data_IF_925724938192
#
_entry.id   IF_925724938192
#
_cell.length_a   1.000
_cell.length_b   1.000
_cell.length_c   1.000
_cell.angle_alpha   90.00
_cell.angle_beta   90.00
_cell.angle_gamma   90.00
#
_symmetry.space_group_name_H-M   'P 1'
#
loop_
_entity.id
_entity.type
_entity.pdbx_description
1 polymer ?
#
# COMPACT_ATOMS: atom_id res chain seq x y z
N UNK A 1 -17.81 -48.75 -46.48
CA UNK A 1 -19.24 -48.54 -45.79
C UNK A 1 -18.92 -48.22 -44.42
N UNK A 2 -18.33 -47.07 -44.46
CA UNK A 2 -18.74 -46.32 -42.67
C UNK A 2 -19.47 -44.62 -42.46
N UNK A 3 -19.60 -44.14 -43.84
CA UNK A 3 -19.23 -42.87 -44.18
C UNK A 3 -20.94 -42.00 -43.74
N UNK A 4 -21.83 -43.28 -44.41
CA UNK A 4 -23.58 -43.23 -44.34
C UNK A 4 -24.16 -43.70 -42.73
N UNK A 5 -23.37 -44.14 -42.08
CA UNK A 5 -24.09 -44.55 -40.63
C UNK A 5 -23.59 -43.71 -39.45
N UNK A 6 -22.80 -43.01 -39.41
CA UNK A 6 -22.60 -42.04 -38.47
C UNK A 6 -23.17 -40.65 -38.83
N UNK A 7 -23.69 -40.24 -39.95
CA UNK A 7 -24.58 -39.03 -40.31
C UNK A 7 -26.33 -39.45 -39.37
N UNK A 8 -26.34 -40.71 -39.55
CA UNK A 8 -27.54 -41.19 -38.94
C UNK A 8 -27.94 -41.43 -37.95
N UNK A 9 -26.55 -41.11 -37.27
CA UNK A 9 -26.77 -40.98 -35.68
C UNK A 9 -26.22 -39.60 -35.24
N UNK A 10 -26.18 -38.24 -35.75
CA UNK A 10 -25.90 -36.93 -35.20
C UNK A 10 -27.13 -36.75 -35.77
N UNK A 11 -28.20 -37.12 -36.36
CA UNK A 11 -29.69 -36.23 -36.70
C UNK A 11 -30.81 -37.25 -35.70
N UNK A 12 -30.20 -37.74 -35.07
CA UNK A 12 -31.44 -38.13 -33.59
C UNK A 12 -31.25 -37.42 -32.32
N UNK A 13 -30.39 -36.73 -32.22
CA UNK A 13 -29.68 -36.19 -31.00
C UNK A 13 -30.12 -34.04 -31.28
N UNK A 14 -31.05 -33.74 -32.08
CA UNK A 14 -31.33 -32.34 -32.24
C UNK A 14 -32.38 -32.00 -31.48
N UNK A 15 -32.73 -31.52 -30.28
CA UNK A 15 -33.77 -30.62 -29.61
C UNK A 15 -34.57 -30.34 -30.27
N UNK A 16 -35.90 -30.46 -30.24
CA UNK A 16 -36.74 -29.70 -31.44
C UNK A 16 -36.92 -27.96 -30.63
N UNK A 17 -37.29 -27.17 -31.13
CA UNK A 17 -37.18 -25.69 -31.24
C UNK A 17 -37.95 -25.48 -29.07
N UNK A 18 -38.83 -25.95 -29.68
CA UNK A 18 -39.87 -25.96 -28.16
C UNK A 18 -39.35 -26.88 -27.10
N UNK A 19 -38.78 -27.90 -27.14
CA UNK A 19 -37.85 -28.84 -26.21
C UNK A 19 -36.60 -27.46 -25.83
N UNK A 20 -35.69 -26.90 -26.56
CA UNK A 20 -34.59 -26.07 -26.24
C UNK A 20 -35.31 -24.81 -25.35
N UNK A 21 -36.23 -24.13 -25.99
CA UNK A 21 -36.94 -23.20 -25.28
C UNK A 21 -37.88 -23.64 -23.93
N UNK A 22 -38.57 -25.01 -23.66
CA UNK A 22 -38.76 -25.20 -22.38
C UNK A 22 -37.62 -25.46 -21.26
N UNK A 23 -36.50 -26.14 -22.11
CA UNK A 23 -35.02 -26.28 -21.25
C UNK A 23 -34.52 -25.06 -20.16
N UNK A 24 -34.72 -24.10 -21.71
CA UNK A 24 -34.54 -22.59 -21.55
C UNK A 24 -35.14 -22.03 -20.55
N UNK A 25 -36.64 -22.26 -20.46
CA UNK A 25 -37.84 -21.88 -19.45
C UNK A 25 -37.43 -21.98 -18.17
N UNK A 26 -37.01 -23.76 -17.81
CA UNK A 26 -36.87 -24.65 -16.72
C UNK A 26 -35.23 -23.77 -15.96
N UNK A 27 -34.26 -23.64 -16.85
CA UNK A 27 -33.10 -23.04 -16.08
C UNK A 27 -32.76 -22.04 -15.94
N UNK A 28 -33.93 -21.15 -16.40
CA UNK A 28 -33.79 -19.57 -15.97
C UNK A 28 -34.84 -19.98 -14.63
N UNK A 29 -36.17 -20.58 -14.31
CA UNK A 29 -36.46 -20.76 -13.29
C UNK A 29 -35.92 -21.61 -12.40
N UNK A 30 -34.86 -22.39 -12.61
CA UNK A 30 -34.25 -22.74 -11.10
C UNK A 30 -32.83 -22.21 -10.83
N UNK A 31 -32.42 -20.91 -11.86
CA UNK A 31 -31.46 -19.87 -11.61
C UNK A 31 -32.41 -18.82 -10.44
N UNK A 32 -33.56 -18.77 -10.69
CA UNK A 32 -34.24 -17.89 -10.33
C UNK A 32 -34.38 -18.28 -8.41
N UNK A 33 -34.70 -19.47 -8.60
CA UNK A 33 -34.77 -20.59 -7.17
C UNK A 33 -34.02 -19.97 -6.54
N UNK A 34 -32.50 -20.07 -7.19
CA UNK A 34 -31.18 -20.43 -6.67
C UNK A 34 -30.61 -19.12 -6.01
N UNK A 35 -31.14 -18.41 -6.73
CA UNK A 35 -31.36 -16.74 -6.43
C UNK A 35 -31.43 -15.95 -5.40
N UNK A 36 -32.76 -16.66 -5.47
CA UNK A 36 -33.96 -16.12 -3.99
C UNK A 36 -33.52 -17.18 -2.64
N UNK A 37 -32.54 -18.28 -3.01
CA UNK A 37 -32.64 -19.13 -1.38
C UNK A 37 -30.83 -18.50 -1.19
N UNK A 38 -30.31 -18.01 -2.25
CA UNK A 38 -28.69 -17.12 -2.00
C UNK A 38 -29.11 -15.53 -1.42
N UNK A 39 -30.10 -14.87 -1.74
CA UNK A 39 -30.68 -14.01 -1.00
C UNK A 39 -31.23 -13.61 0.57
N UNK A 40 -31.78 -15.01 1.06
CA UNK A 40 -31.79 -15.25 1.79
C UNK A 40 -31.05 -15.94 2.75
N UNK A 41 -29.97 -16.51 2.42
CA UNK A 41 -28.67 -17.00 3.07
C UNK A 41 -27.79 -15.51 3.33
N UNK A 42 -27.91 -14.62 2.49
CA UNK A 42 -27.39 -12.97 2.69
C UNK A 42 -27.75 -12.05 4.19
N UNK A 43 -29.42 -12.19 3.78
CA UNK A 43 -29.96 -11.94 5.05
C UNK A 43 -29.81 -12.39 6.24
N UNK A 44 -29.02 -13.94 6.74
CA UNK A 44 -28.88 -14.33 7.92
C UNK A 44 -27.59 -14.00 8.18
N UNK A 45 -26.67 -13.07 7.53
CA UNK A 45 -25.58 -12.97 7.71
C UNK A 45 -25.22 -11.67 8.48
N UNK A 46 -24.57 -11.64 9.89
CA UNK A 46 -24.61 -10.58 10.58
C UNK A 46 -23.42 -9.54 10.04
N UNK A 47 -23.16 -8.93 9.03
CA UNK A 47 -22.09 -7.95 8.55
C UNK A 47 -21.00 -7.31 9.83
N UNK A 48 -21.71 -6.63 10.92
CA UNK A 48 -21.54 -6.22 12.05
C UNK A 48 -20.29 -7.50 13.03
N UNK A 49 -20.85 -8.60 12.60
CA UNK A 49 -20.24 -10.09 13.22
C UNK A 49 -19.01 -10.11 12.53
N UNK A 50 -19.04 -10.37 10.72
CA UNK A 50 -18.32 -10.60 9.91
C UNK A 50 -17.52 -9.55 9.48
N UNK A 51 -17.71 -8.11 9.56
CA UNK A 51 -16.47 -6.81 9.95
C UNK A 51 -15.52 -7.14 11.03
N UNK A 52 -16.00 -7.61 12.04
CA UNK A 52 -15.41 -7.94 13.58
C UNK A 52 -14.35 -9.41 13.24
N UNK A 53 -14.73 -10.51 12.94
CA UNK A 53 -14.06 -11.08 12.46
C UNK A 53 -13.15 -11.04 11.43
N UNK A 54 -13.43 -9.70 10.27
CA UNK A 54 -11.98 -9.87 9.54
C UNK A 54 -11.03 -9.29 9.68
N UNK A 55 -11.34 -8.10 11.13
CA UNK A 55 -10.36 -7.29 11.94
C UNK A 55 -9.55 -8.29 12.82
N UNK A 56 -10.26 -9.18 13.47
CA UNK A 56 -9.36 -10.37 14.17
C UNK A 56 -8.84 -11.30 13.12
N UNK A 57 -9.06 -11.32 12.19
CA UNK A 57 -7.65 -12.20 11.38
C UNK A 57 -7.04 -11.10 10.83
N UNK A 58 -7.15 -10.07 10.56
CA UNK A 58 -6.25 -9.45 10.28
C UNK A 58 -4.74 -8.80 11.33
N UNK A 59 -5.29 -8.64 12.87
CA UNK A 59 -4.75 -8.46 13.68
C UNK A 59 -3.30 -9.74 13.92
N UNK A 60 -3.72 -10.75 13.26
CA UNK A 60 -3.00 -12.02 13.66
C UNK A 60 -2.19 -11.62 12.57
N UNK A 61 -1.79 -11.08 10.89
CA UNK A 61 -1.28 -11.33 9.85
C UNK A 61 -1.16 -10.37 9.18
N UNK A 62 -1.39 -8.67 9.53
CA UNK A 62 -1.54 -7.35 9.30
C UNK A 62 -0.54 -6.60 10.70
N UNK A 63 0.17 -5.67 9.39
CA UNK A 63 0.57 -4.94 10.65
C UNK A 63 -0.47 -3.72 10.73
N UNK A 64 -0.26 -2.77 11.57
CA UNK A 64 -0.89 -2.14 12.33
C UNK A 64 -1.35 -1.08 11.02
N UNK A 65 -0.47 -0.18 9.94
CA UNK A 65 -0.67 0.49 8.98
C UNK A 65 -1.80 0.14 8.54
N UNK A 66 -1.43 -1.55 7.76
CA UNK A 66 -2.60 -2.48 6.88
C UNK A 66 -4.05 -2.31 7.54
N UNK A 67 -3.96 -2.64 8.79
CA UNK A 67 -5.39 -2.64 9.78
C UNK A 67 -6.13 -1.33 9.74
N UNK A 68 -5.26 0.05 10.06
CA UNK A 68 -6.09 1.16 9.48
C UNK A 68 -6.07 1.61 8.33
N UNK A 69 -5.31 1.53 7.19
CA UNK A 69 -5.93 1.17 6.06
C UNK A 69 -7.33 0.26 6.21
N UNK A 70 -7.18 -0.49 5.97
CA UNK A 70 -8.43 -1.28 5.88
C UNK A 70 -9.89 -0.72 6.40
N UNK A 71 -9.39 -0.28 7.77
CA UNK A 71 -10.22 0.53 8.31
C UNK A 71 -10.90 1.57 7.56
N UNK A 72 -10.05 2.33 7.22
CA UNK A 72 -10.57 3.63 6.72
C UNK A 72 -11.61 3.37 4.99
N UNK A 73 -10.73 2.01 4.53
CA UNK A 73 -11.57 1.61 3.27
C UNK A 73 -13.03 0.99 3.76
N UNK A 74 -13.26 0.51 4.93
CA UNK A 74 -14.39 -0.05 4.93
C UNK A 74 -15.60 0.97 5.39
N UNK A 75 -14.88 2.39 6.19
CA UNK A 75 -15.85 3.36 6.70
C UNK A 75 -16.25 4.31 5.42
N UNK A 76 -15.35 4.20 4.28
CA UNK A 76 -16.18 5.14 3.54
C UNK A 76 -16.89 4.16 2.18
N UNK A 77 -16.68 2.99 2.21
CA UNK A 77 -17.59 1.89 1.71
C UNK A 77 -18.87 1.81 2.89
N UNK A 78 -19.01 1.95 4.01
CA UNK A 78 -20.39 1.92 4.78
C UNK A 78 -20.69 3.32 4.72
N UNK A 79 -20.05 4.53 4.79
CA UNK A 79 -20.60 5.65 4.14
C UNK A 79 -21.34 5.91 3.06
N UNK A 80 -20.82 5.16 1.91
CA UNK A 80 -20.95 5.10 0.36
C UNK A 80 -22.43 4.83 0.28
N UNK A 81 -23.03 3.34 1.37
CA UNK A 81 -23.89 2.14 1.43
C UNK A 81 -25.05 3.10 1.99
N UNK A 82 -24.68 4.04 3.27
CA UNK A 82 -25.72 4.73 3.62
C UNK A 82 -25.81 5.62 3.13
N UNK A 83 -25.29 6.23 2.09
CA UNK A 83 -26.13 7.62 1.62
C UNK A 83 -27.03 7.47 0.16
N UNK A 84 -26.62 6.07 -0.29
CA UNK A 84 -27.00 5.29 -1.03
C UNK A 84 -28.40 4.08 -1.06
N UNK A 85 -28.56 4.19 0.20
CA UNK A 85 -29.33 3.39 0.62
C UNK A 85 -28.77 1.75 0.26
N UNK A 86 -27.77 1.68 0.31
CA UNK A 86 -27.21 0.10 0.24
C UNK A 86 -27.16 -1.17 1.19
N UNK A 87 -27.00 -2.05 1.01
CA UNK A 87 -26.21 -3.17 2.03
C UNK A 87 -25.26 -3.99 1.28
N UNK A 88 -24.60 -3.65 2.12
CA UNK A 88 -22.84 -4.00 1.69
C UNK A 88 -23.04 -5.41 1.68
N UNK A 89 -23.19 -6.20 1.75
CA UNK A 89 -23.62 -7.94 1.74
C UNK A 89 -24.12 -7.82 0.52
N UNK A 90 -25.27 -7.59 -0.30
CA UNK A 90 -25.44 -7.68 -1.32
C UNK A 90 -24.89 -6.35 -2.78
N UNK A 91 -23.74 -6.02 -1.91
CA UNK A 91 -22.80 -5.74 -2.95
C UNK A 91 -22.66 -6.17 -4.76
N UNK A 92 -22.82 -5.34 -5.77
CA UNK A 92 -22.61 -6.33 -6.74
C UNK A 92 -21.90 -5.25 -7.87
N UNK A 93 -21.04 -6.16 -8.67
CA UNK A 93 -20.16 -4.91 -9.85
C UNK A 93 -20.23 -3.95 -9.85
N UNK A 94 -21.60 -3.55 -10.15
CA UNK A 94 -22.11 -2.04 -10.87
C UNK A 94 -21.99 -1.59 -9.62
N UNK A 95 -22.28 -1.78 -8.56
CA UNK A 95 -22.00 -0.70 -7.59
C UNK A 95 -20.57 -0.44 -6.83
N UNK A 96 -19.88 -1.71 -7.09
CA UNK A 96 -18.48 -1.49 -7.15
C UNK A 96 -17.94 -0.49 -7.70
N UNK A 97 -18.05 -0.55 -9.08
CA UNK A 97 -17.75 0.44 -10.37
C UNK A 97 -18.50 1.77 -10.08
N UNK A 98 -20.06 2.37 -9.44
CA UNK A 98 -20.47 3.37 -9.31
C UNK A 98 -20.03 3.89 -7.92
N UNK A 99 -19.73 2.87 -6.94
CA UNK A 99 -18.48 3.91 -5.79
C UNK A 99 -17.01 3.79 -5.97
N UNK A 100 -16.40 3.25 -7.07
CA UNK A 100 -15.14 4.10 -7.88
C UNK A 100 -15.11 5.18 -8.41
N UNK A 101 -16.49 5.18 -8.75
CA UNK A 101 -16.66 6.73 -9.77
C UNK A 101 -16.56 7.62 -9.01
N UNK A 102 -17.96 7.74 -8.17
CA UNK A 102 -17.78 8.61 -7.12
C UNK A 102 -17.04 9.13 -6.20
N UNK A 103 -16.03 7.81 -5.73
CA UNK A 103 -14.55 8.22 -4.84
C UNK A 103 -13.95 8.92 -6.06
N UNK A 104 -13.41 8.81 -7.34
CA UNK A 104 -12.86 9.43 -8.12
C UNK A 104 -13.08 10.89 -8.16
N UNK A 105 -14.46 11.08 -8.24
CA UNK A 105 -14.88 12.65 -7.77
C UNK A 105 -14.44 13.46 -6.99
N UNK A 106 -14.15 12.87 -6.22
CA UNK A 106 -13.44 13.91 -4.59
C UNK A 106 -12.36 14.10 -5.17
N UNK A 107 -11.77 15.20 -4.09
CA UNK A 107 -10.16 15.54 -4.11
C UNK A 107 -9.35 14.61 -3.21
N UNK A 108 -9.63 13.24 -3.44
CA UNK A 108 -8.65 12.30 -3.33
C UNK A 108 -7.47 12.09 -4.32
N UNK A 109 -6.23 11.51 -4.24
CA UNK A 109 -5.04 11.18 -4.91
C UNK A 109 -5.98 10.01 -5.62
N UNK A 110 -5.47 9.31 -7.09
CA UNK A 110 -5.64 8.07 -7.26
C UNK A 110 -5.19 6.83 -6.75
N UNK A 111 -4.07 7.67 -6.14
CA UNK A 111 -3.39 6.29 -5.06
C UNK A 111 -4.07 6.20 -4.03
N UNK A 112 -4.83 7.03 -3.36
CA UNK A 112 -5.29 6.66 -2.22
C UNK A 112 -6.99 6.04 -2.42
N UNK A 113 -7.69 6.23 -3.72
CA UNK A 113 -8.57 5.79 -4.40
C UNK A 113 -8.57 4.02 -4.41
N UNK A 114 -7.35 3.88 -4.49
CA UNK A 114 -6.37 2.06 -4.85
C UNK A 114 -6.22 1.74 -3.84
N UNK A 115 -5.89 2.50 -2.72
CA UNK A 115 -5.95 1.98 -1.59
C UNK A 115 -7.32 1.64 -1.04
N UNK A 116 -8.16 2.70 -0.61
CA UNK A 116 -9.67 2.43 -0.67
C UNK A 116 -10.13 0.71 -1.07
N UNK A 117 -10.07 0.85 -2.81
CA UNK A 117 -10.49 -0.37 -3.60
C UNK A 117 -10.21 -1.73 -3.50
N UNK A 118 -8.90 -1.46 -2.71
CA UNK A 118 -7.74 -2.82 -1.90
C UNK A 118 -8.28 -3.13 -0.98
N UNK A 119 -8.82 -2.34 -0.08
CA UNK A 119 -9.49 -2.56 1.10
C UNK A 119 -10.77 -2.88 1.00
N UNK A 120 -11.49 -2.60 0.43
CA UNK A 120 -12.53 -3.54 0.21
C UNK A 120 -12.38 -4.34 -0.47
N UNK A 121 -11.75 -4.91 -1.25
CA UNK A 121 -11.53 -6.24 -2.09
C UNK A 121 -11.47 -7.14 -1.29
N UNK A 122 -10.44 -6.84 -0.46
CA UNK A 122 -10.05 -7.36 0.92
C UNK A 122 -11.00 -7.91 1.71
N UNK A 123 -11.66 -7.30 1.71
CA UNK A 123 -13.16 -7.68 3.63
C UNK A 123 -14.00 -8.57 2.34
N UNK A 124 -14.45 -8.33 0.95
CA UNK A 124 -14.66 -9.26 0.18
C UNK A 124 -14.28 -10.76 -0.06
N UNK A 125 -12.82 -10.71 0.01
CA UNK A 125 -12.06 -12.19 -0.30
C UNK A 125 -12.15 -12.58 0.19
N UNK A 126 -12.49 -12.23 1.85
CA UNK A 126 -12.79 -12.66 3.13
C UNK A 126 -14.21 -13.49 3.33
N UNK A 127 -14.98 -12.79 2.74
CA UNK A 127 -16.51 -12.72 2.98
C UNK A 127 -16.64 -14.23 2.10
N UNK A 128 -16.11 -14.26 0.45
CA UNK A 128 -16.15 -14.86 -0.53
C UNK A 128 -15.34 -16.37 -0.12
N UNK A 129 -14.54 -16.36 0.90
CA UNK A 129 -13.75 -17.74 1.28
C UNK A 129 -14.68 -18.13 2.53
N UNK A 130 -15.70 -17.58 3.27
CA UNK A 130 -16.66 -18.18 4.34
C UNK A 130 -18.10 -18.29 3.89
N UNK A 131 -18.41 -17.76 2.68
CA UNK A 131 -20.01 -17.88 2.37
C UNK A 131 -19.28 -17.56 1.02
N UNK A 132 -19.44 -18.85 -0.05
CA UNK A 132 -19.21 -18.98 -1.49
C UNK A 132 -20.39 -18.36 -2.29
N UNK A 133 -21.36 -17.89 -1.75
CA UNK A 133 -22.53 -17.43 -2.90
C UNK A 133 -22.16 -15.86 -2.50
N UNK A 134 -21.27 -15.32 -1.71
CA UNK A 134 -20.75 -13.72 -1.60
C UNK A 134 -19.71 -14.13 -2.52
N UNK A 135 -20.00 -13.20 -4.23
CA UNK A 135 -18.73 -12.94 -4.81
C UNK A 135 -18.00 -11.42 -4.08
N UNK A 136 -17.16 -11.37 -4.53
CA UNK A 136 -16.11 -9.76 -4.49
C UNK A 136 -16.37 -8.91 -5.73
N UNK A 137 -17.07 -8.08 -5.36
CA UNK A 137 -17.58 -7.22 -6.86
C UNK A 137 -16.64 -6.44 -6.70
N UNK A 138 -15.48 -6.28 -6.19
CA UNK A 138 -14.37 -5.50 -6.59
C UNK A 138 -13.07 -6.28 -7.46
N UNK A 139 -13.46 -7.52 -7.76
CA UNK A 139 -12.75 -8.91 -8.67
C UNK A 139 -12.89 -7.88 -9.83
N UNK A 140 -11.48 -7.45 -10.55
CA UNK A 140 -11.05 -6.82 -11.92
C UNK A 140 -11.33 -5.61 -12.22
N UNK A 141 -12.15 -4.80 -11.06
CA UNK A 141 -12.60 -3.63 -11.19
C UNK A 141 -11.24 -2.64 -11.70
N UNK A 142 -11.21 -1.63 -12.36
CA UNK A 142 -10.34 -0.89 -12.83
C UNK A 142 -10.20 0.73 -11.85
N UNK A 143 -9.47 0.97 -11.34
CA UNK A 143 -8.75 2.50 -10.78
C UNK A 143 -8.23 2.72 -11.92
N UNK A 144 -8.40 4.14 -11.48
CA UNK A 144 -7.09 5.40 -12.41
C UNK A 144 -5.78 5.44 -11.85
N UNK A 145 -4.84 5.10 -12.94
CA UNK A 145 -3.71 4.94 -12.38
C UNK A 145 -3.30 6.22 -11.88
N UNK A 146 -2.21 5.95 -10.55
CA UNK A 146 -1.86 6.93 -9.87
C UNK A 146 -1.13 8.14 -10.82
N UNK A 147 -1.04 9.37 -10.35
CA UNK A 147 -0.59 10.51 -10.97
C UNK A 147 0.45 10.73 -10.58
N UNK A 148 1.68 10.67 -11.41
CA UNK A 148 3.12 10.59 -11.04
C UNK A 148 3.31 11.74 -10.93
N UNK A 149 3.52 12.75 -9.78
CA UNK A 149 3.79 14.48 -9.72
C UNK A 149 5.12 14.31 -10.20
N UNK A 150 5.64 14.59 -11.38
CA UNK A 150 7.23 15.13 -12.20
C UNK A 150 7.81 15.92 -10.55
N UNK A 151 6.92 16.83 -9.54
CA UNK A 151 7.30 17.54 -8.77
C UNK A 151 7.82 16.96 -7.73
N UNK A 152 8.21 15.52 -7.47
CA UNK A 152 8.54 15.23 -6.58
C UNK A 152 9.90 14.27 -6.55
N UNK A 153 11.02 14.84 -7.69
CA UNK A 153 11.78 14.54 -7.85
C UNK A 153 12.95 15.01 -7.58
N UNK A 154 12.97 16.61 -6.71
CA UNK A 154 13.51 17.48 -6.60
C UNK A 154 13.89 16.42 -5.10
N UNK A 155 15.40 15.78 -5.28
CA UNK A 155 16.19 15.63 -4.21
C UNK A 155 16.39 17.04 -2.91
N UNK A 156 16.73 16.96 -1.83
CA UNK A 156 17.31 17.84 -1.19
C UNK A 156 19.04 17.93 -1.29
N UNK A 157 19.23 19.40 -1.63
CA UNK A 157 20.73 19.13 -1.68
C UNK A 157 21.61 19.14 -0.02
N UNK A 158 22.98 19.11 -0.01
CA UNK A 158 23.22 18.57 1.67
C UNK A 158 23.75 19.98 2.22
N UNK A 159 23.38 21.30 1.78
CA UNK A 159 23.09 22.53 2.23
C UNK A 159 21.60 22.53 3.08
N UNK A 160 20.57 22.31 2.27
CA UNK A 160 19.16 22.34 2.64
C UNK A 160 19.05 20.95 4.23
N UNK A 161 19.61 20.02 3.59
CA UNK A 161 19.48 19.18 4.54
C UNK A 161 19.90 19.82 6.07
N UNK A 162 21.10 20.34 5.83
CA UNK A 162 22.17 20.92 7.03
C UNK A 162 21.50 22.03 7.43
N UNK A 163 20.80 22.81 6.90
CA UNK A 163 19.55 23.76 7.24
C UNK A 163 18.31 23.37 8.43
N UNK A 164 17.83 22.33 7.33
CA UNK A 164 16.31 21.89 8.45
C UNK A 164 17.49 21.02 9.90
N UNK A 165 18.30 20.07 9.64
CA UNK A 165 18.93 19.78 11.17
C UNK A 165 18.91 20.64 11.83
N UNK A 166 19.73 21.81 11.37
CA UNK A 166 19.99 22.95 12.57
C UNK A 166 18.42 23.73 13.12
N UNK A 167 17.67 23.69 12.33
CA UNK A 167 15.94 24.29 12.31
C UNK A 167 15.53 23.12 13.35
N UNK A 168 16.01 21.93 13.51
CA UNK A 168 15.32 21.08 14.26
C UNK A 168 15.66 21.26 15.99
N UNK A 169 14.86 21.51 16.74
CA UNK A 169 15.44 21.45 18.23
C UNK A 169 15.58 20.05 19.28
N UNK A 170 15.08 18.92 18.61
CA UNK A 170 15.31 17.95 19.49
C UNK A 170 16.53 17.23 18.57
N UNK A 171 17.45 17.19 19.53
CA UNK A 171 19.22 16.39 19.72
C UNK A 171 18.46 15.20 18.61
N UNK A 172 17.89 14.41 19.32
CA UNK A 172 17.97 12.99 18.77
C UNK A 172 17.42 12.56 17.47
N UNK A 173 16.11 13.83 17.13
CA UNK A 173 15.80 13.62 15.84
C UNK A 173 16.76 14.38 14.59
N UNK A 174 17.44 15.16 15.37
CA UNK A 174 18.66 15.57 13.97
C UNK A 174 19.64 14.70 14.34
N UNK A 175 19.98 13.89 15.06
CA UNK A 175 20.83 12.46 14.99
C UNK A 175 19.93 11.57 14.20
N UNK A 176 19.02 11.43 13.97
CA UNK A 176 17.97 10.21 13.08
C UNK A 176 18.03 10.62 12.05
N UNK A 177 17.88 12.05 11.40
CA UNK A 177 17.76 12.95 10.21
C UNK A 177 19.27 12.55 9.52
N UNK A 178 20.32 12.77 10.54
CA UNK A 178 21.78 12.86 10.39
C UNK A 178 21.83 11.19 9.50
N UNK A 179 21.65 10.33 10.25
CA UNK A 179 21.75 8.56 10.27
C UNK A 179 20.41 8.22 8.79
N UNK A 180 19.88 8.98 9.09
CA UNK A 180 19.03 7.91 7.63
C UNK A 180 19.62 8.95 6.16
N UNK A 181 20.55 10.40 6.43
CA UNK A 181 21.19 10.98 5.44
C UNK A 181 22.74 10.11 5.11
N UNK A 182 23.15 9.52 6.18
CA UNK A 182 24.10 8.82 5.84
C UNK A 182 24.37 7.17 6.01
N UNK A 183 23.10 6.51 6.34
CA UNK A 183 23.07 5.22 6.35
C UNK A 183 21.77 4.78 4.90
N UNK A 184 20.87 5.60 4.50
CA UNK A 184 20.09 5.23 3.77
C UNK A 184 18.55 4.50 4.28
N UNK A 185 18.48 4.66 5.98
CA UNK A 185 17.36 3.65 6.33
C UNK A 185 16.16 4.15 6.21
N UNK A 186 15.34 3.56 6.64
CA UNK A 186 13.73 3.64 6.18
C UNK A 186 13.52 4.40 8.18
N UNK A 187 13.01 5.38 8.35
CA UNK A 187 12.37 6.25 9.35
C UNK A 187 11.45 5.10 9.82
N UNK A 188 10.71 4.31 9.86
CA UNK A 188 10.26 3.49 9.76
C UNK A 188 10.46 2.06 10.83
N UNK A 189 12.07 2.57 10.66
CA UNK A 189 12.58 1.06 10.99
C UNK A 189 13.85 1.32 12.40
N UNK A 190 13.82 2.97 12.29
CA UNK A 190 14.63 3.45 13.26
C UNK A 190 14.01 3.12 14.81
N UNK A 191 13.00 2.86 15.33
CA UNK A 191 12.86 2.45 16.95
C UNK A 191 12.83 1.61 16.75
N UNK A 192 13.30 0.07 16.32
CA UNK A 192 13.97 -0.99 16.53
C UNK A 192 14.80 -1.12 15.99
N UNK A 193 16.05 -0.25 15.47
CA UNK A 193 17.55 -0.55 15.35
C UNK A 193 18.50 -0.60 16.26
N UNK A 194 19.44 -1.73 15.71
CA UNK A 194 20.64 -2.48 16.79
C UNK A 194 21.17 -1.99 15.78
N UNK A 195 22.52 -1.58 16.65
CA UNK A 195 23.84 -1.28 15.80
C UNK A 195 24.94 -2.31 16.75
N UNK A 196 25.29 -3.04 15.81
CA UNK A 196 26.12 -3.85 16.75
C UNK A 196 27.70 -4.10 15.24
N UNK A 197 29.03 -4.28 16.15
CA UNK A 197 30.12 -4.71 14.94
C UNK A 197 30.38 -4.15 13.98
N UNK A 198 30.16 -2.31 13.95
CA UNK A 198 29.60 -1.46 12.66
C UNK A 198 28.62 -1.50 12.04
N UNK A 199 28.18 -2.51 11.90
CA UNK A 199 26.41 -2.40 11.40
C UNK A 199 25.08 -2.46 11.92
N UNK A 200 23.93 -1.71 11.43
CA UNK A 200 22.88 -1.60 11.93
C UNK A 200 22.05 -2.88 11.15
N UNK A 201 21.22 -3.29 12.60
CA UNK A 201 20.03 -4.36 11.97
C UNK A 201 19.21 -4.17 12.01
N UNK A 202 17.92 -3.81 11.15
CA UNK A 202 16.78 -3.75 11.46
C UNK A 202 15.87 -4.65 10.71
N UNK A 203 14.57 -4.57 11.09
CA UNK A 203 13.77 -5.07 10.91
C UNK A 203 12.32 -4.99 9.90
N UNK A 204 12.23 -5.26 8.89
CA UNK A 204 11.75 -4.72 7.60
C UNK A 204 10.67 -5.73 7.40
N UNK A 205 9.37 -6.02 6.93
CA UNK A 205 8.42 -6.57 6.41
C UNK A 205 8.92 -8.33 6.91
N UNK A 206 9.22 -8.59 7.75
CA UNK A 206 9.64 -10.15 8.31
C UNK A 206 11.15 -10.49 8.18
N UNK A 207 11.79 -9.47 7.26
CA UNK A 207 12.97 -9.91 6.76
C UNK A 207 14.24 -9.06 7.71
N UNK A 208 15.50 -9.38 8.03
CA UNK A 208 16.70 -8.69 9.08
C UNK A 208 17.08 -8.34 8.03
N UNK A 209 17.57 -6.85 8.26
CA UNK A 209 18.59 -5.72 7.09
C UNK A 209 19.44 -5.95 8.22
N UNK A 210 20.49 -5.68 7.37
CA UNK A 210 22.03 -5.51 7.75
C UNK A 210 22.55 -4.19 6.68
N UNK A 211 23.03 -3.33 7.31
CA UNK A 211 24.37 -2.44 6.70
C UNK A 211 25.39 -2.08 7.54
N UNK A 212 26.47 -1.79 6.06
CA UNK A 212 27.57 -1.26 7.42
C UNK A 212 27.21 0.25 7.87
N UNK A 213 27.42 0.64 8.62
CA UNK A 213 27.53 2.27 9.86
C UNK A 213 28.76 3.14 9.67
N UNK A 214 28.28 4.33 8.85
CA UNK A 214 29.48 5.51 8.56
C UNK A 214 29.91 5.59 10.04
N UNK A 215 31.03 5.52 10.01
CA UNK A 215 32.17 6.12 10.93
C UNK A 215 31.68 7.73 11.16
N UNK A 216 30.85 8.12 11.12
CA UNK A 216 30.75 9.83 10.74
C UNK A 216 29.41 9.66 11.61
N UNK A 217 28.16 8.34 11.20
CA UNK A 217 27.10 8.34 11.90
C UNK A 217 27.46 7.32 13.57
N UNK A 218 28.52 7.12 13.28
CA UNK A 218 28.94 6.59 15.07
C UNK A 218 29.33 7.51 15.95
N UNK A 219 30.70 8.30 15.10
CA UNK A 219 30.51 9.61 16.22
C UNK A 219 29.87 10.70 16.52
N UNK A 220 28.88 10.96 15.78
CA UNK A 220 27.33 11.76 16.09
C UNK A 220 26.75 11.27 17.57
N UNK A 221 26.06 9.68 17.29
CA UNK A 221 26.09 9.16 18.42
C UNK A 221 26.22 8.80 19.81
N UNK A 222 27.87 8.62 19.54
CA UNK A 222 28.66 8.96 20.80
C UNK A 222 28.40 10.39 21.35
N UNK A 223 28.85 11.40 20.72
CA UNK A 223 29.21 12.52 20.36
C UNK A 223 27.47 12.94 21.32
N UNK A 224 26.16 12.47 21.45
CA UNK A 224 25.49 12.96 22.04
C UNK A 224 25.07 11.74 23.46
N UNK A 225 26.09 10.99 23.94
CA UNK A 225 26.17 9.97 24.69
C UNK A 225 24.83 8.62 24.77
N UNK A 226 24.29 8.82 23.03
CA UNK A 226 23.11 7.65 23.28
C UNK A 226 23.24 6.23 23.60
N UNK A 227 22.76 5.50 23.85
CA UNK A 227 22.86 4.00 23.69
C UNK A 227 23.16 3.37 22.35
N UNK A 228 24.56 2.86 21.86
CA UNK A 228 24.73 3.03 21.17
C UNK A 228 24.11 1.72 19.88
N UNK A 229 24.21 0.80 20.77
CA UNK A 229 23.00 -0.22 20.48
C UNK A 229 21.77 -0.18 19.69
N UNK A 230 21.03 0.21 20.70
CA UNK A 230 19.52 0.73 20.39
C UNK A 230 19.30 2.78 20.44
N UNK A 231 19.81 2.95 19.44
CA UNK A 231 20.19 4.49 19.69
C UNK A 231 18.49 5.81 19.64
N UNK A 232 17.36 5.19 19.25
CA UNK A 232 16.28 5.50 18.88
C UNK A 232 14.98 5.15 19.30
N UNK A 233 15.35 3.55 20.47
CA UNK A 233 14.40 3.00 20.96
C UNK A 233 13.33 3.87 21.37
N UNK A 234 13.79 5.16 21.90
CA UNK A 234 12.34 6.05 22.73
C UNK A 234 11.93 6.92 22.02
N UNK A 235 11.83 6.65 20.97
CA UNK A 235 11.35 7.93 19.84
C UNK A 235 10.31 7.37 18.75
N UNK A 236 9.39 7.43 18.58
CA UNK A 236 8.29 6.96 17.17
C UNK A 236 8.76 7.23 16.12
N UNK A 237 8.74 6.28 14.82
CA UNK A 237 9.21 7.07 13.32
C UNK A 237 8.11 7.71 13.22
N UNK A 238 6.92 8.17 13.52
CA UNK A 238 6.04 9.25 13.53
C UNK A 238 6.43 10.94 14.27
N UNK A 239 7.02 10.85 15.08
CA UNK A 239 7.39 11.76 15.74
C UNK A 239 8.42 12.48 15.01
N UNK A 240 9.68 11.42 14.81
CA UNK A 240 10.31 12.09 13.93
C UNK A 240 10.04 12.66 12.71
N UNK A 241 9.13 11.61 11.93
CA UNK A 241 8.57 12.69 10.75
C UNK A 241 8.00 13.98 10.91
N UNK A 242 6.84 13.80 11.69
CA UNK A 242 6.29 15.10 11.91
C UNK A 242 7.54 16.44 12.48
N UNK A 243 8.31 16.26 13.25
CA UNK A 243 9.12 17.08 13.42
C UNK A 243 10.02 17.71 12.57
N UNK A 244 10.52 16.59 11.40
CA UNK A 244 11.09 17.02 10.29
C UNK A 244 10.56 17.74 9.10
N UNK A 245 9.35 17.59 9.22
CA UNK A 245 8.29 17.77 8.54
C UNK A 245 7.89 19.28 8.39
N UNK A 246 7.83 19.61 9.78
CA UNK A 246 7.47 20.72 10.60
C UNK A 246 8.54 21.78 10.23
N UNK A 247 9.75 21.38 10.64
CA UNK A 247 10.96 22.51 10.41
C UNK A 247 11.04 22.21 8.67
N UNK A 248 11.48 21.50 7.62
CA UNK A 248 11.30 21.55 6.16
C UNK A 248 10.50 22.60 6.15
N UNK A 249 9.22 22.15 6.33
CA UNK A 249 7.96 23.35 5.70
C UNK A 249 8.06 25.03 6.67
N UNK A 250 8.58 25.13 7.64
CA UNK A 250 9.41 26.42 8.56
C UNK A 250 9.95 26.95 7.22
N UNK A 251 11.04 26.04 7.20
CA UNK A 251 12.18 26.98 6.13
C UNK A 251 11.58 27.28 4.60
N UNK A 252 10.59 26.08 3.85
CA UNK A 252 10.53 26.24 2.82
C UNK A 252 9.68 27.49 2.68
N UNK A 253 8.91 28.08 3.53
CA UNK A 253 7.59 29.28 3.58
C UNK A 253 8.48 30.37 4.39
N UNK A 254 9.73 30.25 4.47
CA UNK A 254 11.21 31.56 4.71
C UNK A 254 11.60 31.37 2.95
N UNK A 255 11.55 30.62 2.20
CA UNK A 255 11.92 30.89 1.07
C UNK A 255 13.69 30.54 1.25
N UNK A 256 14.19 29.73 2.45
CA UNK A 256 15.60 29.02 3.09
C UNK A 256 15.85 28.18 2.17
N UNK A 257 14.68 27.19 1.58
CA UNK A 257 15.19 25.87 0.86
C UNK A 257 14.22 26.25 0.21
N UNK A 258 13.91 24.63 -1.36
CA UNK A 258 13.72 24.97 -2.41
C UNK A 258 12.29 24.68 -2.78
N UNK A 259 12.10 23.07 -1.47
CA UNK A 259 10.90 22.55 -0.95
C UNK A 259 10.31 22.18 0.49
N UNK A 260 9.00 21.82 0.58
CA UNK A 260 8.86 21.25 1.72
C UNK A 260 9.15 19.51 1.51
N UNK A 261 10.34 19.07 2.17
CA UNK A 261 10.83 18.10 1.71
C UNK A 261 10.00 17.18 3.18
N UNK A 262 10.33 15.32 2.71
CA UNK A 262 9.47 14.38 3.45
C UNK A 262 10.86 14.17 4.14
N UNK A 263 10.85 13.54 5.46
CA UNK A 263 12.23 12.69 5.98
C UNK A 263 12.49 11.15 4.47
N UNK A 264 11.57 10.81 3.42
CA UNK A 264 12.00 10.33 2.54
C UNK A 264 12.77 10.57 1.84
N UNK A 265 13.02 11.83 1.26
CA UNK A 265 13.52 12.32 0.65
C UNK A 265 14.91 12.62 1.08
N UNK A 266 15.24 12.54 2.21
CA UNK A 266 16.70 12.18 2.77
C UNK A 266 17.13 10.69 2.58
N UNK A 267 16.46 10.06 2.60
CA UNK A 267 16.92 8.40 1.60
C UNK A 267 17.00 8.72 0.64
N UNK A 268 16.18 9.13 -0.41
CA UNK A 268 16.47 9.54 -1.64
C UNK A 268 17.83 10.40 -2.08
N UNK A 269 18.12 11.26 -0.88
CA UNK A 269 19.21 12.21 -1.35
C UNK A 269 20.83 10.99 -0.87
N UNK A 270 20.53 10.12 -0.25
CA UNK A 270 21.26 8.62 0.35
C UNK A 270 21.59 8.06 -0.98
N UNK A 271 20.59 7.88 -1.73
CA UNK A 271 20.35 7.09 -2.82
C UNK A 271 21.07 7.55 -3.99
N UNK A 272 20.89 8.99 -4.31
CA UNK A 272 21.73 9.25 -5.34
C UNK A 272 23.40 9.97 -4.63
N UNK A 273 23.33 10.20 -4.11
CA UNK A 273 25.02 10.52 -3.58
C UNK A 273 25.84 9.16 -3.27
N UNK A 274 25.03 8.16 -3.09
CA UNK A 274 25.66 6.68 -3.43
C UNK A 274 25.93 6.74 -5.28
N UNK A 275 25.04 6.61 -5.96
CA UNK A 275 24.85 6.57 -7.12
C UNK A 275 26.08 7.03 -7.96
N UNK A 276 26.14 8.68 -7.62
CA UNK A 276 26.99 9.30 -8.01
C UNK A 276 28.43 8.86 -7.60
N UNK A 277 28.38 8.18 -6.41
CA UNK A 277 29.87 7.96 -5.96
C UNK A 277 30.18 6.40 -6.77
N UNK A 278 29.08 5.19 -6.52
CA UNK A 278 29.75 4.32 -7.28
C UNK A 278 29.50 3.41 -8.65
N UNK A 279 28.35 4.46 -8.93
CA UNK A 279 27.72 3.87 -10.54
C UNK A 279 26.63 2.89 -10.57
N UNK A 280 27.00 2.09 -9.08
CA UNK A 280 26.65 1.01 -9.15
C UNK A 280 24.74 0.46 -8.50
N UNK A 281 24.12 0.46 -9.60
CA UNK A 281 22.81 0.62 -9.25
C UNK A 281 22.06 -0.82 -8.10
N UNK A 282 22.83 -1.80 -8.17
CA UNK A 282 22.70 -3.24 -7.38
C UNK A 282 23.19 -2.54 -5.90
N UNK A 283 24.26 -2.15 -6.17
CA UNK A 283 25.24 -1.64 -4.64
C UNK A 283 23.96 -0.64 -4.20
N UNK A 284 22.91 0.00 -4.54
CA UNK A 284 21.90 0.91 -3.55
C UNK A 284 20.78 -0.09 -3.76
N UNK A 285 20.34 -0.62 -4.52
CA UNK A 285 19.71 -1.86 -4.59
C UNK A 285 19.77 -2.55 -2.99
N UNK A 286 20.60 -3.23 -2.99
CA UNK A 286 21.41 -3.69 -1.40
C UNK A 286 21.29 -2.47 -0.27
N UNK A 287 21.97 -1.39 -0.53
CA UNK A 287 22.32 -0.65 0.86
C UNK A 287 20.18 -0.30 0.75
N UNK A 288 19.53 0.08 0.24
CA UNK A 288 18.12 0.83 0.11
C UNK A 288 17.40 -0.71 0.80
N UNK A 289 17.70 -2.28 0.85
CA UNK A 289 16.75 -3.32 0.83
C UNK A 289 15.54 -2.93 -0.05
N UNK A 290 15.74 -2.72 -1.33
CA UNK A 290 14.96 -2.79 -1.77
C UNK A 290 14.32 -3.84 -3.11
N UNK A 291 12.90 -4.28 -2.58
CA UNK A 291 12.34 -6.11 -3.66
C UNK A 291 13.22 -5.76 -5.05
N UNK A 292 13.17 -4.79 -5.48
CA UNK A 292 13.52 -4.73 -7.39
C UNK A 292 14.31 -3.96 -7.90
N UNK A 293 14.86 -3.80 -8.87
CA UNK A 293 16.19 -2.54 -9.72
C UNK A 293 15.03 -1.92 -9.60
N UNK A 294 14.22 -1.85 -10.16
CA UNK A 294 12.99 -0.96 -10.84
C UNK A 294 12.78 -0.13 -9.64
N UNK A 295 12.40 -0.33 -8.49
CA UNK A 295 12.34 0.20 -7.22
C UNK A 295 13.32 1.54 -7.27
N UNK A 296 14.83 0.65 -7.38
CA UNK A 296 15.34 1.72 -7.38
C UNK A 296 15.67 2.96 -8.62
N UNK A 297 15.55 1.77 -9.49
CA UNK A 297 15.62 3.14 -10.56
C UNK A 297 14.76 4.51 -10.73
N UNK A 298 13.52 4.12 -9.95
CA UNK A 298 12.56 5.28 -9.80
C UNK A 298 12.99 6.56 -8.76
N UNK A 299 14.27 6.03 -7.86
CA UNK A 299 14.90 7.17 -6.90
C UNK A 299 16.20 7.88 -7.91
N UNK A 300 16.45 7.19 -8.79
CA UNK A 300 17.53 8.02 -10.04
C UNK A 300 16.85 9.03 -11.26
N UNK A 301 15.87 8.51 -11.28
CA UNK A 301 15.11 9.24 -12.24
C UNK A 301 15.86 10.79 -12.45
N UNK A 302 15.50 11.46 -11.04
CA UNK A 302 16.07 12.71 -10.81
C UNK A 302 17.13 13.10 -10.91
N UNK A 303 18.09 11.86 -11.64
CA UNK A 303 19.75 12.33 -12.04
C UNK A 303 19.79 12.41 -13.70
N UNK A 304 18.30 12.22 -14.16
CA UNK A 304 17.99 12.09 -15.86
C UNK A 304 17.69 13.43 -16.52
N UNK A 305 17.64 14.46 -15.15
CA UNK A 305 17.07 15.65 -15.36
C UNK A 305 18.06 16.70 -15.71
N UNK A 306 19.61 16.19 -15.39
CA UNK A 306 20.46 17.00 -15.14
C UNK A 306 21.05 16.53 -16.54
#
# INVERSE_FOLDING_TARGET
>A
MSKGVIKKQAANNLITEEQALLLIKQANLLNMLDYYKEEELIKNIDYKTEKENFFKQCSKTKSNHTKRQYKNGLEKLEEYCNINDKNILFFKPRDADDFITETNNTSLANLSVRALVSSCSSFFSFLERRYPFIKNPFRGTKTRPPIRNKKRLEVPSKKEIDLIIKDISDPLVQIAVAFIMECGVRVGALPKLEIRNGKYYSYSKGKEISYKVSDKAIKELKKYKLQVETPFQNKSSEVIRNIFYRSSKRLYMQGKIKAAYSIHDIRHYFAVRLYKKTKDIELIRRALNHSSIAITGLYLKSLEVE
#
